data_IF_982465307114
#
_entry.id   IF_982465307114
#
_cell.length_a   1.000
_cell.length_b   1.000
_cell.length_c   1.000
_cell.angle_alpha   90.00
_cell.angle_beta   90.00
_cell.angle_gamma   90.00
#
_symmetry.space_group_name_H-M   'P 1'
#
loop_
_entity.id
_entity.type
_entity.pdbx_description
1 polymer ?
#
# COMPACT_ATOMS: atom_id res chain seq x y z
N UNK A 1 -14.30 -4.89 -64.74
CA UNK A 1 -15.30 -5.68 -64.43
C UNK A 1 -15.85 -5.42 -63.24
N UNK A 2 -16.76 -4.45 -62.76
CA UNK A 2 -17.28 -4.25 -61.63
C UNK A 2 -18.82 -5.49 -61.21
N UNK A 3 -18.67 -5.94 -60.36
CA UNK A 3 -20.09 -6.48 -59.48
C UNK A 3 -20.38 -6.73 -57.92
N UNK A 4 -21.09 -5.52 -57.97
CA UNK A 4 -22.25 -5.32 -56.64
C UNK A 4 -22.88 -6.70 -56.76
N UNK A 5 -23.12 -6.80 -55.27
CA UNK A 5 -24.54 -7.46 -54.80
C UNK A 5 -25.05 -6.35 -53.68
N UNK A 6 -26.03 -5.92 -53.66
CA UNK A 6 -27.35 -5.49 -53.88
C UNK A 6 -27.92 -5.94 -52.94
N UNK A 7 -28.30 -4.67 -52.19
CA UNK A 7 -29.34 -4.58 -50.74
C UNK A 7 -30.87 -5.27 -50.93
N UNK A 8 -30.90 -5.57 -50.01
CA UNK A 8 -32.42 -5.99 -49.53
C UNK A 8 -33.17 -5.80 -48.57
N UNK A 9 -34.13 -4.93 -49.07
CA UNK A 9 -35.05 -4.11 -47.99
C UNK A 9 -36.36 -4.90 -47.70
N UNK A 10 -36.18 -4.91 -46.13
CA UNK A 10 -37.48 -5.46 -45.58
C UNK A 10 -37.94 -4.29 -44.76
N UNK A 11 -39.01 -4.07 -44.67
CA UNK A 11 -40.13 -3.07 -44.09
C UNK A 11 -40.50 -3.56 -42.94
N UNK A 12 -41.11 -2.86 -41.75
CA UNK A 12 -42.31 -2.76 -41.06
C UNK A 12 -42.44 -3.53 -39.74
N UNK A 13 -42.33 -2.71 -38.66
CA UNK A 13 -43.24 -2.98 -37.59
C UNK A 13 -43.25 -1.60 -36.95
N UNK A 14 -44.63 -1.40 -36.98
CA UNK A 14 -45.36 0.01 -36.45
C UNK A 14 -45.48 -0.81 -35.21
N UNK A 15 -46.15 0.48 -34.61
CA UNK A 15 -46.72 0.36 -32.64
C UNK A 15 -46.01 -0.01 -31.86
N UNK A 16 -45.98 0.54 -30.75
CA UNK A 16 -46.63 1.07 -29.93
C UNK A 16 -45.63 2.11 -29.08
N UNK A 17 -45.87 3.62 -29.29
CA UNK A 17 -45.42 4.66 -28.43
C UNK A 17 -46.63 4.98 -26.70
N UNK A 18 -45.63 3.93 -26.14
CA UNK A 18 -46.33 4.18 -24.87
C UNK A 18 -46.38 5.31 -24.10
N UNK A 19 -46.63 6.14 -24.29
CA UNK A 19 -46.79 7.66 -23.32
C UNK A 19 -46.76 7.12 -22.17
N UNK A 20 -45.36 7.31 -21.44
CA UNK A 20 -45.23 6.82 -19.78
C UNK A 20 -45.03 8.02 -19.17
N UNK A 21 -46.62 8.10 -18.54
CA UNK A 21 -46.60 9.53 -17.53
C UNK A 21 -45.42 9.73 -16.49
N UNK A 22 -45.07 10.99 -16.40
CA UNK A 22 -44.05 11.70 -15.73
C UNK A 22 -44.10 11.02 -14.44
N UNK A 23 -43.24 9.96 -13.67
CA UNK A 23 -43.32 10.39 -12.34
C UNK A 23 -42.15 10.68 -11.90
N UNK A 24 -41.66 11.88 -11.54
CA UNK A 24 -40.92 12.13 -11.50
C UNK A 24 -40.21 11.81 -9.78
N UNK A 25 -38.78 11.57 -9.17
CA UNK A 25 -38.40 10.85 -7.95
C UNK A 25 -38.84 12.21 -7.31
N UNK A 26 -39.22 12.44 -6.18
CA UNK A 26 -39.64 13.63 -5.29
C UNK A 26 -38.00 13.51 -4.83
N UNK A 27 -37.63 14.47 -5.14
CA UNK A 27 -36.16 14.79 -4.34
C UNK A 27 -36.99 15.13 -2.93
N UNK A 28 -36.80 14.17 -2.04
CA UNK A 28 -36.32 13.95 -0.34
C UNK A 28 -35.71 15.38 -0.33
N UNK A 29 -35.98 16.55 0.38
CA UNK A 29 -35.31 17.36 1.06
C UNK A 29 -34.35 16.60 2.33
N UNK A 30 -33.13 16.63 1.72
CA UNK A 30 -32.24 16.81 3.10
C UNK A 30 -32.48 17.58 4.23
N UNK A 31 -32.71 17.49 5.39
CA UNK A 31 -32.81 18.14 6.33
C UNK A 31 -31.64 18.97 6.90
N UNK A 32 -31.65 20.23 6.14
CA UNK A 32 -30.30 21.66 6.64
C UNK A 32 -29.59 20.98 7.63
N UNK A 33 -28.20 20.74 7.87
CA UNK A 33 -27.70 20.98 9.07
C UNK A 33 -27.95 21.56 10.08
N UNK A 34 -27.65 21.31 11.21
CA UNK A 34 -28.36 22.13 12.52
C UNK A 34 -26.96 23.43 12.53
N UNK A 35 -27.29 24.82 12.86
CA UNK A 35 -26.31 25.33 13.69
C UNK A 35 -25.45 24.85 14.15
N UNK A 36 -24.15 24.47 14.34
CA UNK A 36 -23.13 24.51 15.28
C UNK A 36 -23.21 25.71 15.88
N UNK A 37 -23.65 25.42 17.49
CA UNK A 37 -23.35 26.11 18.19
C UNK A 37 -21.59 26.57 18.76
N UNK A 38 -21.54 27.88 18.63
CA UNK A 38 -19.83 27.86 18.71
C UNK A 38 -19.69 27.75 20.40
N UNK A 39 -19.29 26.77 21.00
CA UNK A 39 -19.38 26.49 22.27
C UNK A 39 -17.70 27.31 22.37
N UNK A 40 -18.39 28.24 23.63
CA UNK A 40 -16.86 29.40 24.07
C UNK A 40 -16.20 28.93 24.48
N UNK A 41 -14.85 29.18 23.76
CA UNK A 41 -13.53 28.70 24.77
C UNK A 41 -13.12 28.54 25.78
N UNK A 42 -13.26 27.53 26.40
CA UNK A 42 -12.68 27.28 27.50
C UNK A 42 -11.66 27.63 27.66
N UNK A 43 -10.85 28.59 28.90
CA UNK A 43 -9.93 29.35 29.43
C UNK A 43 -8.45 28.03 29.37
N UNK A 44 -7.92 28.44 28.36
CA UNK A 44 -6.49 27.87 28.17
C UNK A 44 -5.86 27.73 29.69
N UNK A 45 -6.14 26.08 30.48
CA UNK A 45 -4.90 26.02 31.70
C UNK A 45 -3.80 25.98 30.58
N UNK A 46 -2.52 26.98 30.88
CA UNK A 46 -1.09 26.62 30.56
C UNK A 46 -0.68 25.30 31.61
N UNK A 47 -0.50 24.03 30.78
CA UNK A 47 0.15 23.02 31.21
C UNK A 47 1.56 23.56 31.50
N UNK A 48 2.40 23.67 32.29
CA UNK A 48 3.82 24.03 32.16
C UNK A 48 4.05 22.49 31.90
N UNK A 49 5.09 22.37 30.54
CA UNK A 49 5.87 21.51 30.23
C UNK A 49 6.77 21.00 31.50
N UNK A 50 6.82 19.43 31.70
CA UNK A 50 8.07 19.27 32.77
C UNK A 50 9.10 19.42 32.00
N UNK A 51 9.73 20.43 32.89
CA UNK A 51 11.33 20.98 32.51
C UNK A 51 12.22 19.59 32.53
N UNK A 52 13.45 18.95 31.58
CA UNK A 52 13.74 17.91 31.22
C UNK A 52 14.97 18.13 32.75
N UNK A 53 15.06 17.32 33.48
CA UNK A 53 16.17 17.17 34.64
C UNK A 53 17.33 17.58 33.75
N UNK A 54 18.05 19.11 34.92
CA UNK A 54 18.95 19.55 34.60
C UNK A 54 20.43 18.61 34.82
N UNK A 55 20.73 18.58 33.48
CA UNK A 55 22.30 17.91 33.41
C UNK A 55 23.35 18.27 35.08
N UNK A 56 23.85 17.31 35.61
CA UNK A 56 25.01 18.35 36.78
C UNK A 56 25.85 18.73 36.44
N UNK A 57 25.73 20.31 36.67
CA UNK A 57 27.61 21.14 36.07
C UNK A 57 28.54 20.03 36.74
N UNK A 58 29.30 19.61 36.54
CA UNK A 58 30.96 19.18 36.72
C UNK A 58 30.90 17.93 36.60
N UNK A 59 31.42 17.34 35.14
CA UNK A 59 32.12 16.52 34.80
C UNK A 59 32.93 17.16 33.80
N UNK A 60 34.73 17.36 34.43
CA UNK A 60 36.01 17.54 33.63
C UNK A 60 35.58 16.43 32.22
N UNK A 61 35.91 17.46 31.22
CA UNK A 61 35.40 17.05 29.88
C UNK A 61 36.80 15.58 29.86
N UNK A 62 36.57 14.41 29.79
CA UNK A 62 37.82 13.16 29.71
C UNK A 62 38.38 13.52 28.75
N UNK A 63 39.64 13.94 28.74
CA UNK A 63 40.61 14.20 27.70
C UNK A 63 41.50 13.15 27.42
N UNK A 64 40.09 12.26 26.87
CA UNK A 64 40.75 10.30 25.81
C UNK A 64 39.57 10.38 25.12
N UNK A 65 40.28 10.56 23.79
CA UNK A 65 39.74 9.77 22.49
C UNK A 65 39.58 8.64 23.23
N UNK A 66 37.92 8.41 23.08
CA UNK A 66 37.63 6.92 23.13
C UNK A 66 37.67 6.50 21.55
N UNK A 67 38.76 5.75 20.86
CA UNK A 67 38.17 5.28 19.83
C UNK A 67 38.10 4.09 20.11
N UNK A 68 36.29 3.94 20.32
CA UNK A 68 35.81 2.08 20.47
C UNK A 68 35.54 1.83 19.51
N UNK A 69 36.05 0.94 19.20
CA UNK A 69 35.39 0.00 17.42
C UNK A 69 34.17 -0.28 17.74
N UNK A 70 33.33 0.67 17.73
CA UNK A 70 31.60 -0.02 17.64
C UNK A 70 31.20 -0.68 16.83
N UNK A 71 31.44 -2.08 16.78
CA UNK A 71 31.16 -2.99 15.63
C UNK A 71 29.63 -3.15 15.61
N UNK A 72 28.69 -2.11 14.92
CA UNK A 72 27.41 -2.21 14.49
C UNK A 72 27.05 -3.01 13.38
N UNK A 73 26.35 -4.50 14.72
CA UNK A 73 25.90 -5.51 14.01
C UNK A 73 24.43 -4.80 12.97
N UNK A 74 24.70 -4.94 11.69
CA UNK A 74 23.93 -4.28 11.29
C UNK A 74 23.08 -5.84 10.75
N UNK A 75 22.29 -6.00 11.61
CA UNK A 75 20.87 -7.28 11.50
C UNK A 75 20.70 -6.89 10.23
N UNK A 76 20.81 -8.07 8.94
CA UNK A 76 20.54 -8.04 7.69
C UNK A 76 19.59 -9.62 7.75
N UNK A 77 18.45 -9.44 7.22
CA UNK A 77 17.80 -10.98 7.35
C UNK A 77 18.40 -11.81 6.40
N UNK A 78 18.16 -12.64 6.45
CA UNK A 78 18.59 -14.26 5.64
C UNK A 78 19.03 -14.39 4.36
N UNK A 79 19.29 -13.59 3.28
CA UNK A 79 18.78 -13.57 1.88
C UNK A 79 18.54 -14.90 1.05
N UNK A 80 19.07 -16.07 1.89
CA UNK A 80 19.22 -17.28 1.50
C UNK A 80 17.44 -18.23 1.67
N UNK A 81 16.84 -17.65 2.61
CA UNK A 81 15.56 -17.83 3.14
C UNK A 81 14.66 -17.35 1.89
N UNK A 82 14.84 -16.53 1.25
CA UNK A 82 13.69 -14.95 0.39
C UNK A 82 12.67 -16.40 -0.06
N UNK A 83 12.69 -18.03 -0.49
CA UNK A 83 11.91 -18.73 -0.85
C UNK A 83 10.65 -19.02 0.35
N UNK A 84 11.32 -19.22 1.42
CA UNK A 84 10.86 -19.98 2.58
C UNK A 84 9.40 -19.59 2.74
N UNK A 85 8.23 -20.28 3.15
CA UNK A 85 7.28 -20.30 3.02
C UNK A 85 6.48 -19.49 4.41
N UNK A 86 5.83 -18.00 4.83
CA UNK A 86 5.88 -18.46 6.49
C UNK A 86 4.42 -18.39 6.13
N UNK A 87 3.92 -19.13 7.64
CA UNK A 87 2.59 -18.98 8.02
C UNK A 87 1.93 -17.63 8.59
N UNK A 88 0.79 -17.77 8.51
CA UNK A 88 0.18 -16.04 8.56
C UNK A 88 0.42 -15.45 10.20
N UNK A 89 0.62 -16.20 11.15
CA UNK A 89 1.02 -15.87 12.60
C UNK A 89 2.41 -15.08 12.62
N UNK A 90 3.18 -16.01 12.05
CA UNK A 90 4.87 -15.33 11.99
C UNK A 90 5.17 -14.14 11.37
N UNK A 91 4.00 -14.19 9.92
CA UNK A 91 4.35 -13.27 9.09
C UNK A 91 3.75 -12.22 9.71
N UNK A 92 2.70 -12.17 10.50
CA UNK A 92 2.43 -10.94 11.34
C UNK A 92 2.87 -10.63 12.56
N UNK A 93 3.46 -11.36 12.94
CA UNK A 93 4.14 -11.48 14.24
C UNK A 93 5.55 -10.39 13.85
N UNK A 94 5.97 -10.53 12.80
CA UNK A 94 7.23 -9.98 11.75
C UNK A 94 7.18 -8.58 11.73
N UNK A 95 6.19 -8.45 10.83
CA UNK A 95 4.91 -7.23 10.26
C UNK A 95 4.90 -6.49 11.01
N UNK A 96 4.53 -6.43 12.38
CA UNK A 96 3.84 -5.62 13.30
C UNK A 96 5.18 -5.25 14.35
N UNK A 97 6.13 -6.23 14.27
CA UNK A 97 7.20 -6.10 15.06
C UNK A 97 8.16 -4.81 14.73
N UNK A 98 7.96 -4.71 13.12
CA UNK A 98 8.54 -3.74 12.33
C UNK A 98 8.35 -2.54 12.67
N UNK A 99 6.68 -2.43 12.87
CA UNK A 99 6.03 -1.06 12.58
C UNK A 99 5.00 -1.03 11.59
N UNK A 100 4.82 -2.27 10.93
CA UNK A 100 3.98 -1.53 9.88
C UNK A 100 2.48 -2.41 9.96
N UNK A 101 1.51 -1.05 9.61
CA UNK A 101 -0.24 -1.52 9.99
C UNK A 101 -0.13 -3.19 9.01
N UNK A 102 -1.39 -3.73 9.71
CA UNK A 102 -1.76 -4.24 8.72
C UNK A 102 -3.64 -4.47 8.61
N UNK A 103 -4.32 -4.01 7.54
CA UNK A 103 -5.81 -3.78 7.60
C UNK A 103 -6.20 -4.82 6.25
N UNK A 104 -7.43 -5.66 6.92
CA UNK A 104 -8.26 -6.56 6.23
C UNK A 104 -9.73 -5.95 6.14
N UNK A 105 -10.30 -5.30 4.94
CA UNK A 105 -11.24 -4.93 5.01
C UNK A 105 -12.78 -6.22 5.49
N UNK A 106 -12.69 -7.58 5.28
CA UNK A 106 -13.80 -8.33 5.32
C UNK A 106 -13.61 -8.53 6.91
N UNK A 107 -12.17 -8.34 8.12
CA UNK A 107 -11.65 -8.78 9.22
C UNK A 107 -11.07 -10.23 9.24
N UNK A 108 -10.45 -10.65 8.30
CA UNK A 108 -10.15 -11.81 8.20
C UNK A 108 -8.72 -11.52 7.18
N UNK A 109 -8.54 -13.29 7.32
CA UNK A 109 -7.06 -13.27 6.66
C UNK A 109 -7.16 -14.88 5.84
N UNK A 110 -8.12 -15.21 5.67
CA UNK A 110 -8.49 -16.20 4.84
C UNK A 110 -7.96 -16.29 3.27
N UNK A 111 -6.96 -16.66 2.49
CA UNK A 111 -6.27 -16.50 1.21
C UNK A 111 -7.27 -17.01 0.22
N UNK A 112 -8.40 -17.21 0.54
CA UNK A 112 -9.61 -17.96 -0.72
C UNK A 112 -11.04 -16.81 -0.71
N UNK A 113 -10.66 -15.52 0.47
CA UNK A 113 -11.22 -14.66 0.59
C UNK A 113 -11.46 -13.17 -0.31
N UNK A 114 -11.51 -12.94 -1.20
CA UNK A 114 -10.87 -11.24 -1.68
C UNK A 114 -10.82 -10.25 -0.67
N UNK A 115 -11.96 -10.27 0.27
CA UNK A 115 -11.99 -9.40 0.99
C UNK A 115 -11.07 -8.93 2.27
N UNK A 116 -10.65 -10.66 2.60
CA UNK A 116 -9.52 -10.75 3.59
C UNK A 116 -7.73 -10.29 3.74
N UNK A 117 -6.95 -9.87 4.50
CA UNK A 117 -6.18 -9.81 4.18
C UNK A 117 -4.90 -11.07 4.79
N UNK A 118 -4.95 -12.04 3.70
CA UNK A 118 -4.16 -13.01 4.07
C UNK A 118 -2.34 -12.64 4.06
N UNK A 119 -1.20 -13.31 5.00
CA UNK A 119 -0.44 -13.79 4.42
C UNK A 119 0.03 -14.83 4.68
N UNK A 120 -1.02 -16.01 4.98
CA UNK A 120 -0.40 -17.02 4.99
C UNK A 120 0.39 -17.53 3.24
N UNK A 121 1.37 -18.79 3.54
CA UNK A 121 2.39 -18.85 2.16
C UNK A 121 3.42 -17.67 1.91
N UNK A 122 2.78 -16.14 2.39
CA UNK A 122 3.83 -15.40 1.59
C UNK A 122 5.06 -15.65 2.26
N UNK A 123 6.16 -14.96 1.00
CA UNK A 123 7.25 -15.40 1.11
C UNK A 123 8.20 -14.94 1.74
N UNK A 124 9.07 -15.28 3.00
CA UNK A 124 9.83 -14.70 3.86
C UNK A 124 10.61 -12.91 2.68
N UNK A 125 11.10 -13.69 1.68
CA UNK A 125 11.68 -12.08 0.91
C UNK A 125 10.96 -11.27 0.87
N UNK A 126 9.36 -11.87 0.33
CA UNK A 126 8.50 -10.57 0.18
C UNK A 126 7.97 -9.88 1.61
N UNK A 127 8.07 -10.51 2.99
CA UNK A 127 7.70 -9.57 3.90
C UNK A 127 8.88 -9.13 4.21
N UNK A 128 9.92 -9.60 4.07
CA UNK A 128 11.37 -8.63 4.78
C UNK A 128 11.65 -7.43 3.83
N UNK A 129 11.17 -7.34 2.30
CA UNK A 129 11.95 -6.65 1.89
C UNK A 129 10.39 -5.12 1.84
N UNK A 130 9.29 -5.40 2.31
CA UNK A 130 7.74 -5.40 2.63
C UNK A 130 8.72 -4.15 3.66
N UNK A 131 9.29 -4.76 4.95
CA UNK A 131 9.93 -4.51 5.92
C UNK A 131 11.25 -3.38 6.02
N UNK A 132 11.90 -3.91 4.26
CA UNK A 132 13.09 -2.95 4.39
C UNK A 132 12.30 -1.61 3.35
N UNK A 133 11.25 -1.36 2.99
CA UNK A 133 10.43 -0.44 2.43
C UNK A 133 10.19 0.70 3.51
N UNK A 134 9.81 0.24 4.74
CA UNK A 134 8.88 0.95 5.76
C UNK A 134 10.86 1.50 6.85
N UNK A 135 11.40 0.86 6.14
CA UNK A 135 13.10 1.70 7.12
C UNK A 135 13.62 2.47 6.10
N UNK A 136 13.52 2.18 4.84
CA UNK A 136 14.21 3.20 3.83
C UNK A 136 13.59 4.36 3.68
N UNK A 137 11.99 4.13 3.46
CA UNK A 137 11.04 5.05 3.44
C UNK A 137 11.09 6.14 4.91
N UNK A 138 10.78 5.19 6.12
CA UNK A 138 10.48 5.96 7.40
C UNK A 138 9.01 6.04 7.32
N UNK A 139 8.22 5.80 6.15
CA UNK A 139 6.67 6.24 6.03
C UNK A 139 5.73 5.32 6.43
N UNK A 140 4.86 5.65 7.43
CA UNK A 140 3.71 4.81 7.75
C UNK A 140 3.44 3.63 6.56
N UNK A 141 3.42 2.66 6.49
CA UNK A 141 2.76 1.60 5.48
C UNK A 141 1.64 0.84 6.26
N UNK A 142 0.91 0.34 5.02
CA UNK A 142 0.03 0.01 5.91
C UNK A 142 -0.68 -1.48 5.02
N UNK A 143 -0.47 -2.77 4.98
CA UNK A 143 -0.52 -3.79 4.22
C UNK A 143 -1.88 -3.70 4.50
N UNK A 144 -2.48 -4.25 2.77
CA UNK A 144 -3.76 -4.38 2.76
C UNK A 144 -4.28 -5.51 2.36
N UNK A 145 -2.93 -6.48 1.29
CA UNK A 145 -3.34 -7.17 0.36
C UNK A 145 -2.04 -7.97 0.67
N UNK A 146 -2.03 -9.52 0.54
CA UNK A 146 -1.06 -10.25 0.45
C UNK A 146 -1.69 -11.73 -0.69
N UNK A 147 -1.47 -12.98 0.01
CA UNK A 147 -1.67 -13.62 -0.58
C UNK A 147 -3.31 -14.35 -1.10
N UNK A 148 -3.47 -13.51 -1.14
CA UNK A 148 -5.21 -13.73 -1.72
C UNK A 148 -5.69 -14.15 -3.37
N UNK A 149 -6.56 -15.01 -3.16
CA UNK A 149 -7.19 -15.65 -4.40
C UNK A 149 -7.83 -14.41 -4.99
N UNK A 150 -7.93 -14.06 -6.50
CA UNK A 150 -8.21 -13.54 -7.28
C UNK A 150 -7.99 -12.13 -7.99
N UNK A 151 -6.67 -12.35 -8.07
CA UNK A 151 -5.67 -11.03 -8.79
C UNK A 151 -5.31 -12.16 -9.95
N UNK A 152 -4.79 -11.26 -11.09
CA UNK A 152 -3.93 -11.87 -12.17
C UNK A 152 -3.03 -13.12 -11.68
N UNK A 153 -3.10 -14.21 -12.25
CA UNK A 153 -2.48 -15.60 -12.07
C UNK A 153 -1.03 -15.38 -12.87
N UNK A 154 -0.19 -16.19 -12.39
CA UNK A 154 0.96 -16.10 -13.02
C UNK A 154 2.25 -16.82 -11.70
N UNK A 155 3.35 -17.42 -12.12
CA UNK A 155 4.57 -17.22 -11.57
C UNK A 155 5.17 -16.60 -10.33
N UNK A 156 4.57 -15.10 -10.64
CA UNK A 156 4.88 -13.92 -9.58
C UNK A 156 3.78 -13.01 -8.95
N UNK A 157 2.74 -13.52 -8.60
CA UNK A 157 1.30 -13.33 -7.97
C UNK A 157 1.19 -13.15 -7.00
N UNK A 158 0.15 -12.62 -6.09
CA UNK A 158 0.08 -12.68 -4.66
C UNK A 158 -0.58 -13.67 -4.26
N UNK A 159 -1.16 -15.05 -4.84
CA UNK A 159 -1.53 -16.54 -4.39
C UNK A 159 -0.11 -17.36 -4.22
N UNK A 160 0.94 -16.84 -4.97
CA UNK A 160 2.36 -17.25 -4.84
C UNK A 160 3.56 -16.57 -3.97
N UNK A 161 2.52 -15.50 -2.75
CA UNK A 161 3.41 -14.93 -1.73
C UNK A 161 4.83 -13.81 -2.45
N UNK A 162 4.64 -13.17 -3.63
CA UNK A 162 5.60 -12.52 -4.45
C UNK A 162 5.12 -11.16 -4.38
N UNK A 163 3.72 -10.73 -3.92
CA UNK A 163 3.32 -9.91 -3.89
C UNK A 163 2.78 -9.50 -2.86
N UNK A 164 2.58 -8.04 -2.57
CA UNK A 164 1.94 -7.40 -1.24
C UNK A 164 1.13 -6.11 -1.87
N UNK A 165 0.16 -5.76 -1.02
CA UNK A 165 -0.63 -4.48 -1.42
C UNK A 165 -0.81 -3.76 -0.36
N UNK A 166 0.44 -2.08 -0.27
CA UNK A 166 -0.19 -1.22 0.91
C UNK A 166 -0.77 -0.31 0.59
N UNK A 167 -1.64 0.30 0.94
CA UNK A 167 -2.57 1.83 0.84
C UNK A 167 -1.96 2.58 0.87
N UNK A 168 -2.21 3.65 0.08
CA UNK A 168 -1.55 4.48 -0.11
C UNK A 168 -1.68 5.78 0.90
N UNK A 169 -0.40 6.26 1.05
CA UNK A 169 -0.42 7.60 1.63
C UNK A 169 0.63 8.82 1.28
N UNK A 170 1.05 9.46 1.36
CA UNK A 170 1.31 10.73 0.99
C UNK A 170 2.99 10.74 1.08
N UNK A 171 3.04 10.48 2.33
CA UNK A 171 5.04 10.22 2.83
C UNK A 171 5.10 9.10 1.84
N UNK A 172 4.77 7.42 1.62
CA UNK A 172 5.29 6.58 1.01
C UNK A 172 4.69 6.96 -0.70
N UNK A 173 4.05 7.60 -1.14
CA UNK A 173 3.20 7.77 -2.36
C UNK A 173 4.44 8.67 -2.75
N UNK A 174 5.02 9.65 -1.93
CA UNK A 174 6.43 11.08 -2.48
C UNK A 174 7.46 10.13 -2.23
N UNK A 175 7.77 9.01 -1.70
CA UNK A 175 8.97 8.60 -1.12
C UNK A 175 9.48 7.45 -2.63
N UNK A 176 7.50 6.93 -2.71
CA UNK A 176 8.68 6.10 -4.43
C UNK A 176 8.34 7.20 -5.41
N UNK A 177 7.69 7.71 -5.63
CA UNK A 177 7.73 8.30 -6.91
C UNK A 177 8.64 9.50 -7.43
N UNK A 178 9.60 9.90 -6.04
CA UNK A 178 10.63 10.78 -5.79
C UNK A 178 12.40 9.88 -6.16
N UNK A 179 12.06 8.67 -5.66
CA UNK A 179 13.26 7.70 -5.27
C UNK A 179 13.53 6.70 -6.72
N UNK A 180 12.42 5.94 -6.84
CA UNK A 180 12.50 5.29 -7.91
C UNK A 180 12.30 6.22 -9.08
N UNK A 181 12.47 5.52 -10.20
CA UNK A 181 12.64 5.30 -11.58
C UNK A 181 11.37 4.89 -12.23
N UNK A 182 10.28 5.76 -12.62
CA UNK A 182 9.16 5.80 -13.28
C UNK A 182 9.91 4.43 -14.64
N UNK A 183 9.30 3.52 -14.78
CA UNK A 183 9.57 2.42 -15.89
C UNK A 183 8.18 2.22 -17.27
N UNK A 184 7.26 2.12 -17.27
CA UNK A 184 6.31 1.86 -18.12
C UNK A 184 4.84 2.64 -17.52
N UNK A 185 3.70 2.69 -18.38
CA UNK A 185 2.58 2.69 -18.20
C UNK A 185 2.25 0.82 -18.50
N UNK A 186 1.00 0.22 -17.65
CA UNK A 186 0.98 -1.02 -17.36
C UNK A 186 -0.42 -1.24 -18.55
N UNK A 187 -0.55 -1.68 -19.00
CA UNK A 187 -1.94 -1.91 -19.33
C UNK A 187 -3.16 -1.45 -19.01
N UNK A 188 -3.43 -1.44 -17.54
CA UNK A 188 -4.55 -1.19 -17.14
C UNK A 188 -4.55 0.79 -16.67
N UNK A 189 -3.23 0.80 -17.19
CA UNK A 189 -2.99 2.60 -16.76
C UNK A 189 -2.61 2.84 -15.86
N UNK A 190 -2.16 1.35 -14.96
CA UNK A 190 -1.22 1.83 -13.38
C UNK A 190 -0.01 2.21 -14.07
N UNK A 191 1.10 2.89 -13.40
CA UNK A 191 2.40 3.61 -13.62
C UNK A 191 3.23 2.35 -12.86
N UNK A 192 4.26 2.32 -13.44
CA UNK A 192 5.02 1.25 -12.98
C UNK A 192 6.66 1.75 -12.58
N UNK A 193 7.31 1.68 -11.00
CA UNK A 193 8.38 2.10 -10.99
C UNK A 193 8.88 0.83 -10.47
N UNK A 194 10.31 1.60 -10.53
CA UNK A 194 11.43 0.42 -9.78
C UNK A 194 12.68 1.27 -9.30
N UNK A 195 13.06 0.62 -8.11
CA UNK A 195 14.06 1.01 -6.99
C UNK A 195 15.39 1.21 -7.89
N UNK A 196 15.74 2.71 -7.14
CA UNK A 196 17.23 1.73 -8.15
C UNK A 196 18.23 0.65 -7.81
N UNK A 197 19.36 0.79 -8.75
CA UNK A 197 19.99 -0.89 -8.81
C UNK A 197 21.12 -0.43 -7.52
N UNK A 198 21.11 -1.23 -6.84
CA UNK A 198 22.08 -1.72 -5.71
C UNK A 198 23.55 -1.20 -6.71
N UNK A 199 24.43 -0.49 -5.79
CA UNK A 199 26.12 -0.20 -5.91
C UNK A 199 26.54 -1.77 -6.43
N UNK A 200 27.53 -2.42 -7.44
CA UNK A 200 27.36 -3.56 -7.53
C UNK A 200 26.64 -4.79 -7.71
N UNK A 201 25.30 -4.46 -7.94
CA UNK A 201 24.14 -5.38 -7.99
C UNK A 201 23.38 -5.60 -9.32
N UNK A 202 22.84 -6.33 -9.49
CA UNK A 202 22.33 -6.58 -10.76
C UNK A 202 21.21 -5.49 -10.77
N UNK A 203 20.07 -4.90 -11.62
CA UNK A 203 18.80 -4.36 -11.17
C UNK A 203 17.62 -4.92 -10.93
N UNK A 204 17.56 -3.85 -9.89
CA UNK A 204 15.91 -4.48 -9.46
C UNK A 204 14.98 -5.32 -9.99
N UNK A 205 14.63 -6.50 -10.02
CA UNK A 205 13.66 -6.98 -10.21
C UNK A 205 12.13 -6.04 -9.94
N UNK A 206 12.22 -5.99 -8.98
CA UNK A 206 10.98 -5.25 -8.42
C UNK A 206 10.35 -4.16 -8.93
N UNK A 207 9.22 -4.36 -8.88
CA UNK A 207 8.33 -3.78 -9.47
C UNK A 207 6.94 -3.04 -8.26
N UNK A 208 6.86 -1.43 -8.38
CA UNK A 208 5.87 -0.93 -7.85
C UNK A 208 4.62 -0.54 -8.51
N UNK A 209 3.60 -0.86 -8.99
CA UNK A 209 2.15 -0.05 -9.22
C UNK A 209 1.60 0.12 -8.90
N UNK A 210 1.36 1.66 -9.07
CA UNK A 210 0.71 2.75 -8.91
C UNK A 210 -0.83 2.77 -9.56
N UNK A 211 -1.72 1.66 -8.66
CA UNK A 211 -3.13 1.10 -9.12
C UNK A 211 -3.87 2.64 -8.41
N UNK A 212 -5.20 2.69 -8.56
CA UNK A 212 -6.14 3.55 -8.13
C UNK A 212 -6.47 3.64 -6.49
N UNK A 213 -5.94 2.99 -6.04
CA UNK A 213 -6.28 2.19 -4.71
C UNK A 213 -4.99 2.15 -3.75
N UNK A 214 -4.25 1.41 -4.22
CA UNK A 214 -3.14 0.96 -3.10
C UNK A 214 -1.66 0.72 -3.83
N UNK A 215 -0.70 0.73 -3.51
CA UNK A 215 0.82 0.11 -4.09
C UNK A 215 0.35 -1.53 -4.72
N UNK A 216 0.64 -1.85 -5.73
CA UNK A 216 0.55 -2.97 -6.04
C UNK A 216 2.23 -3.50 -6.03
N UNK A 217 3.13 -4.29 -5.02
CA UNK A 217 4.30 -4.16 -4.88
C UNK A 217 4.95 -5.72 -5.81
N UNK A 218 5.61 -6.41 -6.21
CA UNK A 218 6.01 -7.04 -6.60
C UNK A 218 7.88 -7.26 -6.15
N UNK A 219 8.22 -8.81 -5.29
CA UNK A 219 9.29 -8.38 -5.02
C UNK A 219 10.03 -10.03 -5.65
N UNK A 220 10.94 -9.65 -6.14
CA UNK A 220 11.70 -10.84 -6.79
C UNK A 220 13.18 -11.73 -6.61
#
# INVERSE_FOLDING_TARGET
MGIHPSWSVLAGAACVFALLLLAQPSLASTPAPAPVVLAAAAPQATAEAPQPPSLPRGVDPPSESLVGTFTATIQTWDASATAVRMDQAEAMHDLLAAGLGWKSSGHCVDADRRTCTSLEDIRYGTLMQAIDLKYASGCPITVTGGTEKGHAGGRFSHGHGFKVDIAHNACVDSYITRTYRFWKVRGDGADLFRPPPMPGSRPALDVYADEPTHWDILFR
#
